data_IF_531021209526
#
_entry.id   IF_531021209526
#
_cell.length_a   1.000
_cell.length_b   1.000
_cell.length_c   1.000
_cell.angle_alpha   90.00
_cell.angle_beta   90.00
_cell.angle_gamma   90.00
#
_symmetry.space_group_name_H-M   'P 1'
#
loop_
_entity.id
_entity.type
_entity.pdbx_description
1 polymer ?
#
# COMPACT_ATOMS: atom_id res chain seq x y z
N UNK A 1 2.46 -8.77 -41.63
CA UNK A 1 1.48 -9.60 -40.97
C UNK A 1 0.44 -8.44 -40.23
N UNK A 2 -0.76 -8.48 -40.84
CA UNK A 2 -1.79 -7.87 -40.33
C UNK A 2 -2.73 -7.96 -38.71
N UNK A 3 -2.79 -7.08 -37.88
CA UNK A 3 -3.18 -7.28 -36.31
C UNK A 3 -4.67 -7.55 -36.77
N UNK A 4 -5.83 -8.78 -36.23
CA UNK A 4 -6.59 -9.07 -36.61
C UNK A 4 -7.74 -9.79 -35.54
N UNK A 5 -7.33 -9.88 -34.49
CA UNK A 5 -7.68 -10.31 -33.37
C UNK A 5 -7.88 -9.03 -32.39
N UNK A 6 -8.69 -8.64 -32.03
CA UNK A 6 -9.19 -7.90 -30.44
C UNK A 6 -8.81 -8.69 -29.56
N UNK A 7 -8.37 -7.41 -28.79
CA UNK A 7 -7.91 -7.84 -27.45
C UNK A 7 -8.79 -7.64 -26.09
N UNK A 8 -9.48 -8.06 -24.86
CA UNK A 8 -10.38 -7.40 -24.04
C UNK A 8 -9.84 -7.36 -23.05
N UNK A 9 -9.79 -6.54 -22.06
CA UNK A 9 -9.62 -6.63 -20.80
C UNK A 9 -10.27 -7.51 -19.73
N UNK A 10 -10.32 -7.52 -18.51
CA UNK A 10 -11.40 -8.46 -17.76
C UNK A 10 -12.60 -7.90 -17.62
N UNK A 11 -12.67 -6.33 -17.70
CA UNK A 11 -14.16 -5.82 -17.86
C UNK A 11 -14.32 -5.61 -18.64
N UNK A 12 -14.42 -6.11 -19.99
CA UNK A 12 -14.83 -5.97 -21.36
C UNK A 12 -14.37 -4.84 -22.48
N UNK A 13 -13.30 -4.01 -22.17
CA UNK A 13 -12.92 -2.91 -22.78
C UNK A 13 -12.10 -3.50 -23.61
N UNK A 14 -12.18 -3.01 -25.01
CA UNK A 14 -11.51 -3.40 -25.91
C UNK A 14 -10.47 -2.47 -25.43
N UNK A 15 -8.84 -3.16 -25.63
CA UNK A 15 -7.47 -2.99 -25.40
C UNK A 15 -6.65 -2.40 -27.08
N UNK A 16 -6.96 -3.38 -27.63
CA UNK A 16 -6.74 -3.01 -28.84
C UNK A 16 -6.22 -4.27 -29.82
N UNK A 17 -5.72 -4.54 -30.55
CA UNK A 17 -5.79 -5.37 -31.92
C UNK A 17 -4.34 -6.04 -31.66
N UNK A 18 -4.10 -7.36 -31.72
CA UNK A 18 -2.72 -8.18 -31.78
C UNK A 18 -3.01 -9.67 -32.99
N UNK A 19 -1.67 -9.79 -33.18
CA UNK A 19 -1.58 -10.75 -34.45
C UNK A 19 -1.93 -12.27 -34.30
N UNK A 20 -2.62 -12.92 -34.65
CA UNK A 20 -2.98 -14.45 -34.30
C UNK A 20 -2.32 -15.29 -33.65
N UNK A 21 -0.87 -14.78 -34.31
CA UNK A 21 0.08 -16.10 -33.48
C UNK A 21 0.50 -15.51 -31.98
N UNK A 22 0.08 -14.14 -31.43
CA UNK A 22 0.38 -13.49 -30.02
C UNK A 22 -0.44 -14.24 -29.41
N UNK A 23 -1.83 -14.29 -29.94
CA UNK A 23 -2.88 -14.45 -29.46
C UNK A 23 -2.80 -16.27 -28.73
N UNK A 24 -2.81 -16.77 -30.00
CA UNK A 24 -2.44 -18.28 -29.93
C UNK A 24 -1.63 -18.72 -28.61
N UNK A 25 -0.47 -17.86 -28.96
CA UNK A 25 0.72 -17.93 -27.36
C UNK A 25 0.46 -17.31 -26.29
N UNK A 26 -0.76 -16.62 -26.26
CA UNK A 26 -1.25 -15.67 -24.99
C UNK A 26 -2.28 -16.72 -24.08
N UNK A 27 -3.52 -17.09 -24.72
CA UNK A 27 -4.11 -18.65 -25.00
C UNK A 27 -3.37 -19.51 -24.52
N UNK A 28 -2.04 -19.96 -25.00
CA UNK A 28 -1.57 -21.28 -24.93
C UNK A 28 -0.84 -21.20 -23.62
N UNK A 29 -0.71 -19.76 -23.36
CA UNK A 29 0.18 -19.75 -21.82
C UNK A 29 -0.86 -19.75 -20.14
N UNK A 30 -2.15 -19.97 -20.81
CA UNK A 30 -3.41 -19.59 -19.74
C UNK A 30 -3.16 -17.67 -18.86
N UNK A 31 -3.02 -17.06 -20.38
CA UNK A 31 -2.70 -15.73 -19.92
C UNK A 31 -4.80 -15.02 -20.57
N UNK A 32 -4.92 -15.79 -21.72
CA UNK A 32 -6.34 -15.08 -22.15
C UNK A 32 -6.60 -16.14 -22.55
N UNK A 33 -7.93 -16.43 -23.05
CA UNK A 33 -9.30 -16.95 -23.06
C UNK A 33 -9.64 -16.66 -24.61
N UNK A 34 -10.10 -17.38 -25.18
CA UNK A 34 -10.96 -16.85 -26.90
C UNK A 34 -12.41 -16.52 -26.38
N UNK A 35 -12.86 -15.73 -26.93
CA UNK A 35 -14.56 -15.17 -26.59
C UNK A 35 -15.50 -15.77 -27.72
N UNK A 36 -14.72 -15.18 -28.98
CA UNK A 36 -15.13 -15.68 -30.63
C UNK A 36 -13.70 -15.58 -31.15
N UNK A 37 -14.16 -15.41 -32.41
CA UNK A 37 -13.41 -16.03 -33.91
C UNK A 37 -12.55 -15.17 -33.41
N UNK A 38 -12.49 -13.61 -33.44
CA UNK A 38 -11.82 -12.64 -33.62
C UNK A 38 -11.15 -12.32 -32.10
N UNK A 39 -11.06 -12.94 -30.91
CA UNK A 39 -11.38 -11.85 -29.77
C UNK A 39 -11.20 -13.11 -28.64
N UNK A 40 -9.73 -12.00 -27.81
CA UNK A 40 -9.51 -12.65 -26.75
C UNK A 40 -9.33 -11.84 -25.15
N UNK A 41 -10.22 -12.58 -24.37
CA UNK A 41 -10.08 -11.95 -22.88
C UNK A 41 -8.62 -12.19 -22.41
N UNK A 42 -8.19 -10.88 -21.87
CA UNK A 42 -6.89 -11.38 -20.90
C UNK A 42 -7.66 -11.90 -19.74
N UNK A 43 -6.70 -12.48 -18.89
CA UNK A 43 -7.07 -13.14 -17.55
C UNK A 43 -5.78 -12.78 -17.04
N UNK A 44 -6.56 -11.64 -15.61
CA UNK A 44 -6.00 -11.08 -15.01
C UNK A 44 -5.75 -11.82 -13.39
N UNK A 45 -5.16 -12.83 -13.85
CA UNK A 45 -4.40 -13.94 -12.64
C UNK A 45 -3.88 -13.12 -11.97
N UNK A 46 -4.04 -12.96 -10.66
CA UNK A 46 -3.65 -12.52 -9.40
C UNK A 46 -2.16 -12.36 -8.89
N UNK A 47 -1.63 -13.43 -10.07
CA UNK A 47 -0.27 -14.30 -10.05
C UNK A 47 1.11 -14.16 -10.92
N UNK A 48 0.61 -13.31 -11.49
CA UNK A 48 1.40 -12.94 -12.97
C UNK A 48 1.87 -11.78 -12.87
N UNK A 49 2.44 -11.22 -11.69
CA UNK A 49 3.14 -9.86 -11.42
C UNK A 49 4.63 -10.09 -10.46
N UNK A 50 5.23 -11.43 -10.48
CA UNK A 50 6.37 -11.78 -10.59
C UNK A 50 6.79 -11.97 -11.98
N UNK A 51 7.85 -11.21 -12.00
CA UNK A 51 9.07 -11.10 -13.14
C UNK A 51 8.50 -10.53 -14.47
N UNK A 52 8.25 -9.40 -14.43
CA UNK A 52 8.85 -8.50 -15.63
C UNK A 52 9.81 -7.26 -15.34
N UNK A 53 11.03 -7.54 -15.65
CA UNK A 53 11.77 -7.13 -15.22
C UNK A 53 11.93 -5.67 -16.31
N UNK A 54 10.79 -4.73 -15.97
CA UNK A 54 11.05 -3.51 -16.67
C UNK A 54 12.32 -2.53 -16.65
N UNK A 55 12.65 -2.90 -17.73
CA UNK A 55 14.03 -2.04 -18.00
C UNK A 55 13.40 -0.41 -18.26
N UNK A 56 13.24 0.51 -17.21
CA UNK A 56 12.66 2.15 -17.46
C UNK A 56 13.35 2.24 -15.66
N UNK A 57 14.34 2.68 -15.29
CA UNK A 57 14.65 2.94 -13.89
C UNK A 57 14.37 4.50 -14.39
N UNK A 58 12.78 4.55 -13.84
CA UNK A 58 12.21 6.00 -13.22
C UNK A 58 11.53 4.88 -11.69
N UNK A 59 12.05 4.86 -11.08
CA UNK A 59 11.21 4.40 -9.54
C UNK A 59 10.70 5.28 -9.62
N UNK A 60 9.31 6.16 -10.01
CA UNK A 60 8.00 6.94 -8.78
C UNK A 60 7.48 5.36 -8.48
N UNK A 61 8.05 5.23 -7.19
CA UNK A 61 7.65 4.88 -6.04
C UNK A 61 6.38 5.60 -6.09
N UNK A 62 5.74 5.13 -6.17
CA UNK A 62 4.28 5.62 -6.61
C UNK A 62 4.43 5.44 -4.41
N UNK A 63 3.88 6.12 -3.77
CA UNK A 63 3.83 6.39 -2.02
C UNK A 63 2.21 6.06 -2.46
N UNK A 64 2.08 4.66 -1.99
CA UNK A 64 0.60 4.47 -1.54
C UNK A 64 -0.10 5.41 -0.60
N UNK A 65 -0.46 5.78 -0.71
CA UNK A 65 -1.30 7.35 0.20
C UNK A 65 -2.20 5.98 1.43
N UNK A 66 -2.40 5.08 1.13
CA UNK A 66 -3.70 4.38 1.66
C UNK A 66 -2.74 3.87 2.67
N UNK A 67 -1.61 3.04 2.14
CA UNK A 67 -0.75 2.41 3.17
C UNK A 67 0.11 3.14 4.13
N UNK A 68 -0.09 4.14 3.68
CA UNK A 68 0.29 5.31 4.68
C UNK A 68 -0.98 5.81 5.92
N UNK A 69 -1.80 6.51 5.19
CA UNK A 69 -3.13 6.47 6.40
C UNK A 69 -2.87 5.16 7.07
N UNK A 70 -3.08 4.13 6.96
CA UNK A 70 -3.48 2.42 7.68
C UNK A 70 -2.05 2.55 8.85
N UNK A 71 -0.49 2.75 8.34
CA UNK A 71 0.50 3.40 8.99
C UNK A 71 0.52 4.11 10.17
N UNK A 72 -0.14 5.47 9.83
CA UNK A 72 -0.46 6.62 10.51
C UNK A 72 -1.39 6.48 11.55
N UNK A 73 -2.30 5.65 11.28
CA UNK A 73 -3.65 4.67 12.21
C UNK A 73 -3.00 4.53 13.35
N UNK A 74 -1.86 3.46 12.87
CA UNK A 74 -1.54 2.04 13.51
C UNK A 74 -0.67 2.94 14.67
N UNK A 75 -0.08 3.59 14.67
CA UNK A 75 0.82 4.80 15.56
C UNK A 75 0.26 5.22 15.98
N UNK A 76 -0.99 6.06 15.74
CA UNK A 76 -2.05 7.37 16.63
C UNK A 76 -2.84 5.85 17.86
N UNK A 77 -3.55 4.65 17.26
CA UNK A 77 -3.92 3.65 18.37
C UNK A 77 -3.44 3.03 19.15
N UNK A 78 -1.93 2.79 18.64
CA UNK A 78 -0.80 2.10 19.89
C UNK A 78 -0.85 3.01 20.88
N UNK A 79 -1.55 2.39 22.21
CA UNK A 79 -1.15 3.10 23.42
C UNK A 79 -0.83 1.68 24.82
N UNK A 80 -0.27 0.52 23.95
CA UNK A 80 -0.15 -0.43 24.95
C UNK A 80 1.34 -0.15 25.52
N UNK A 81 1.96 0.36 25.28
CA UNK A 81 3.18 1.20 26.35
C UNK A 81 2.89 2.43 27.39
N UNK A 82 1.67 3.04 26.73
CA UNK A 82 1.29 3.79 27.89
C UNK A 82 0.59 3.13 28.87
N UNK A 83 -0.72 2.50 28.12
CA UNK A 83 -1.53 1.47 29.21
C UNK A 83 -0.64 0.80 30.47
N UNK A 84 0.19 0.09 29.51
CA UNK A 84 1.68 -0.57 30.80
C UNK A 84 1.70 -0.30 31.38
N UNK A 85 2.36 1.49 31.87
CA UNK A 85 2.87 2.00 32.22
C UNK A 85 1.60 2.83 33.09
N UNK A 86 0.74 2.80 33.28
CA UNK A 86 -0.24 3.62 33.97
C UNK A 86 -0.94 2.24 34.76
N UNK A 87 -0.88 0.78 34.14
CA UNK A 87 -1.05 -0.15 35.12
C UNK A 87 -0.01 -0.37 36.27
N UNK A 88 1.24 -0.13 35.96
CA UNK A 88 1.81 -0.37 36.73
C UNK A 88 2.29 0.88 38.08
N UNK A 89 1.67 2.20 37.58
CA UNK A 89 1.45 3.17 38.62
C UNK A 89 0.15 3.11 39.21
N UNK A 90 -0.79 2.42 38.78
CA UNK A 90 -2.06 2.44 39.53
C UNK A 90 -1.80 1.51 40.71
N UNK A 91 -0.78 0.61 41.07
CA UNK A 91 -0.47 -0.04 42.11
C UNK A 91 0.56 0.89 43.38
N UNK A 92 0.67 1.94 42.78
CA UNK A 92 1.25 2.61 44.05
C UNK A 92 0.17 2.70 44.83
N UNK A 93 0.20 3.48 46.12
CA UNK A 93 -0.72 3.43 47.62
C UNK A 93 -0.76 5.18 47.46
N UNK A 94 0.09 5.84 47.16
CA UNK A 94 -0.23 7.25 47.11
C UNK A 94 -0.93 7.36 46.41
N UNK A 95 -2.61 8.31 46.12
CA UNK A 95 -3.24 8.83 45.14
C UNK A 95 -2.68 10.08 44.36
N UNK A 96 -2.29 11.13 44.84
CA UNK A 96 -1.43 11.76 44.45
C UNK A 96 -0.18 11.87 43.70
N UNK A 97 0.66 10.67 44.23
CA UNK A 97 1.36 10.52 42.95
C UNK A 97 1.31 9.66 42.33
N UNK A 98 0.05 9.10 42.47
CA UNK A 98 -0.17 8.29 40.94
C UNK A 98 -0.59 9.15 40.02
N UNK A 99 -1.61 10.11 40.38
CA UNK A 99 -2.19 10.97 38.98
C UNK A 99 -1.31 12.05 38.89
N UNK A 100 -0.38 12.54 39.60
CA UNK A 100 0.63 13.00 39.02
C UNK A 100 1.91 12.28 38.12
N UNK A 101 1.87 11.01 38.36
CA UNK A 101 2.96 9.79 37.53
C UNK A 101 1.97 9.96 36.40
N UNK A 102 0.39 9.17 35.96
CA UNK A 102 -0.12 9.55 34.87
C UNK A 102 -0.36 10.50 34.12
N UNK A 103 -0.89 11.52 34.36
CA UNK A 103 -0.48 13.05 34.03
C UNK A 103 1.06 13.04 32.80
N UNK A 104 2.02 12.63 33.87
CA UNK A 104 3.40 12.50 33.37
C UNK A 104 3.51 11.42 31.61
N UNK A 105 2.94 10.49 32.35
CA UNK A 105 2.84 9.65 31.36
C UNK A 105 2.09 9.73 30.05
N UNK A 106 1.15 10.18 30.21
CA UNK A 106 0.06 10.29 29.44
C UNK A 106 0.93 11.60 28.77
N UNK A 107 0.95 12.96 28.64
CA UNK A 107 1.58 14.02 28.21
C UNK A 107 2.77 14.25 27.52
N UNK A 108 3.56 12.98 28.29
CA UNK A 108 5.08 12.32 27.34
C UNK A 108 4.55 11.57 26.29
N UNK A 109 3.67 10.90 26.57
CA UNK A 109 3.44 9.82 24.95
C UNK A 109 2.43 10.61 23.78
N UNK A 110 1.95 11.61 24.10
CA UNK A 110 0.98 12.22 23.39
C UNK A 110 2.53 13.48 22.47
N UNK A 111 3.11 13.79 23.85
CA UNK A 111 4.17 14.78 23.09
C UNK A 111 5.06 14.00 22.01
N UNK A 112 5.52 12.56 22.09
CA UNK A 112 6.02 11.56 21.31
C UNK A 112 4.78 11.23 20.05
N UNK A 113 4.19 11.16 20.49
CA UNK A 113 3.21 11.03 18.92
C UNK A 113 3.18 12.04 18.29
N UNK A 114 2.87 13.32 18.63
CA UNK A 114 3.63 14.46 17.67
C UNK A 114 4.95 14.40 16.92
N UNK A 115 6.09 14.30 17.90
CA UNK A 115 7.14 14.44 17.44
C UNK A 115 7.58 13.65 15.97
N UNK A 116 6.65 12.17 16.31
CA UNK A 116 6.61 11.22 15.19
C UNK A 116 5.83 11.66 13.91
N UNK A 117 4.69 12.49 14.02
CA UNK A 117 3.74 12.64 12.85
C UNK A 117 4.52 13.86 12.21
N UNK A 118 5.45 14.72 13.06
CA UNK A 118 6.21 15.68 12.91
C UNK A 118 7.11 15.09 11.56
N UNK A 119 7.83 14.30 12.42
CA UNK A 119 9.33 13.97 11.65
C UNK A 119 8.96 13.39 10.69
N UNK A 120 7.65 12.82 10.34
CA UNK A 120 7.38 11.97 9.28
C UNK A 120 6.77 12.95 7.67
N UNK A 121 6.21 13.94 8.44
CA UNK A 121 5.86 15.14 7.28
C UNK A 121 6.81 15.68 7.04
N UNK A 122 7.61 16.30 7.70
CA UNK A 122 8.50 16.59 7.49
C UNK A 122 9.84 15.68 6.33
N UNK A 123 10.24 14.68 6.48
CA UNK A 123 10.88 13.61 5.58
C UNK A 123 9.69 13.42 4.54
N UNK A 124 8.92 13.10 4.43
CA UNK A 124 7.64 13.48 3.25
C UNK A 124 7.61 14.83 2.43
N UNK A 125 7.81 15.66 2.77
CA UNK A 125 7.63 17.09 2.09
C UNK A 125 9.66 17.11 1.37
N UNK A 126 10.51 16.78 2.66
CA UNK A 126 11.89 16.88 1.35
C UNK A 126 11.73 15.66 0.10
N UNK A 127 11.33 14.65 0.41
CA UNK A 127 11.12 13.67 -0.61
C UNK A 127 10.31 14.32 -1.80
N UNK A 128 8.95 15.30 -1.37
CA UNK A 128 8.35 15.68 -2.57
C UNK A 128 9.33 16.86 -3.41
N UNK A 129 9.63 17.87 -2.63
CA UNK A 129 10.45 18.78 -2.78
C UNK A 129 12.44 18.81 -3.79
N UNK A 130 13.07 17.61 -3.88
CA UNK A 130 13.88 16.95 -4.52
C UNK A 130 13.48 16.79 -6.02
N UNK A 131 12.09 17.09 -6.61
CA UNK A 131 11.79 16.88 -7.93
C UNK A 131 12.23 17.82 -9.02
#
# INVERSE_FOLDING_TARGET
>A
MIKNISVIDSKGYSIGETFFKRARQLVKKGRANWIGKNTIKLIVSNTYYEEVKSMSTENNKILNIDLLKDFIGKIIEENSVAEKAIDEISKLSNEDLKAAKILQVVESHDKAKVEIAQAFADKLSEKILVK
#
